data_IF_232807911581
#
_entry.id   IF_232807911581
#
_cell.length_a   1.000
_cell.length_b   1.000
_cell.length_c   1.000
_cell.angle_alpha   90.00
_cell.angle_beta   90.00
_cell.angle_gamma   90.00
#
_symmetry.space_group_name_H-M   'P 1'
#
loop_
_entity.id
_entity.type
_entity.pdbx_description
1 polymer ?
#
# COMPACT_ATOMS: atom_id res chain seq x y z
N UNK A 1 35.87 20.77 -19.57
CA UNK A 1 35.63 19.16 -19.23
C UNK A 1 34.47 18.42 -19.22
N UNK A 2 33.36 17.68 -19.96
CA UNK A 2 32.76 17.11 -19.91
C UNK A 2 32.70 15.91 -19.05
N UNK A 3 31.55 15.06 -18.01
CA UNK A 3 31.52 14.10 -17.64
C UNK A 3 30.15 13.80 -17.54
N UNK A 4 29.93 12.61 -18.82
CA UNK A 4 28.60 12.37 -18.46
C UNK A 4 28.38 11.07 -17.31
N UNK A 5 27.33 11.14 -16.82
CA UNK A 5 26.82 10.19 -16.09
C UNK A 5 25.19 9.31 -16.28
N UNK A 6 25.44 8.14 -17.28
CA UNK A 6 24.99 7.47 -17.63
C UNK A 6 23.78 6.37 -16.51
N UNK A 7 23.11 7.12 -16.68
CA UNK A 7 21.72 6.14 -15.94
C UNK A 7 21.43 5.29 -16.91
N UNK A 8 22.27 3.57 -16.24
CA UNK A 8 21.30 2.04 -16.94
C UNK A 8 19.68 2.38 -16.49
N UNK A 9 18.84 1.70 -17.42
CA UNK A 9 17.92 2.08 -17.00
C UNK A 9 17.23 0.30 -17.01
N UNK A 10 17.12 -0.24 -15.82
CA UNK A 10 17.01 -1.92 -15.65
C UNK A 10 15.44 -1.53 -15.64
N UNK A 11 14.56 -2.74 -15.97
CA UNK A 11 12.54 -2.67 -16.10
C UNK A 11 12.41 -3.37 -14.93
N UNK A 12 12.10 -2.65 -14.05
CA UNK A 12 10.68 -3.64 -13.03
C UNK A 12 9.64 -4.20 -13.88
N UNK A 13 9.46 -5.27 -13.93
CA UNK A 13 8.26 -5.77 -14.72
C UNK A 13 7.05 -6.11 -13.50
N UNK A 14 6.33 -5.54 -13.01
CA UNK A 14 5.41 -5.69 -12.15
C UNK A 14 4.37 -6.76 -12.50
N UNK A 15 4.25 -7.78 -12.75
CA UNK A 15 3.14 -9.04 -12.99
C UNK A 15 2.27 -9.02 -12.24
N UNK A 16 0.80 -8.97 -13.03
CA UNK A 16 -0.58 -8.51 -12.61
C UNK A 16 -0.42 -9.86 -11.51
N UNK A 17 -0.73 -9.80 -10.21
CA UNK A 17 -1.27 -10.99 -9.14
C UNK A 17 -3.02 -10.72 -8.78
N UNK A 18 -4.02 -10.30 -9.77
CA UNK A 18 -4.96 -10.34 -9.72
C UNK A 18 -5.90 -11.30 -10.90
N UNK A 19 -6.18 -12.59 -9.86
CA UNK A 19 -7.26 -13.35 -10.63
C UNK A 19 -7.09 -15.04 -9.70
N UNK A 20 -7.60 -14.93 -8.45
CA UNK A 20 -7.36 -16.13 -7.68
C UNK A 20 -8.96 -16.00 -6.34
N UNK A 21 -10.20 -15.52 -6.80
CA UNK A 21 -10.67 -15.25 -5.87
C UNK A 21 -12.54 -15.57 -6.62
N UNK A 22 -12.40 -15.40 -7.96
CA UNK A 22 -13.22 -15.26 -8.74
C UNK A 22 -13.61 -16.73 -9.69
N UNK A 23 -13.70 -18.06 -9.14
CA UNK A 23 -13.76 -19.36 -9.34
C UNK A 23 -14.09 -20.15 -8.79
N UNK A 24 -15.01 -20.28 -7.85
CA UNK A 24 -15.70 -21.50 -7.22
C UNK A 24 -17.22 -20.98 -7.29
N UNK A 25 -17.66 -21.49 -7.68
CA UNK A 25 -19.28 -21.05 -8.38
C UNK A 25 -19.72 -21.46 -9.57
N UNK A 26 -20.40 -22.41 -9.54
CA UNK A 26 -21.35 -23.04 -10.92
C UNK A 26 -21.04 -24.44 -11.51
N UNK A 27 -22.36 -24.89 -11.26
CA UNK A 27 -23.16 -26.11 -11.44
C UNK A 27 -22.48 -28.27 -11.39
N UNK A 28 -22.78 -28.34 -10.45
CA UNK A 28 -23.45 -29.58 -10.45
C UNK A 28 -24.66 -30.27 -11.40
N UNK A 29 -25.36 -31.29 -11.50
CA UNK A 29 -24.85 -32.65 -10.79
C UNK A 29 -24.46 -33.99 -11.97
N UNK A 30 -24.48 -34.98 -12.35
CA UNK A 30 -25.67 -36.28 -11.49
C UNK A 30 -25.06 -37.23 -10.85
N UNK A 31 -25.29 -38.26 -10.17
CA UNK A 31 -25.77 -39.34 -9.79
C UNK A 31 -24.81 -40.74 -10.45
N UNK A 32 -24.07 -41.87 -9.32
CA UNK A 32 -24.63 -42.85 -9.21
C UNK A 32 -24.15 -43.50 -7.95
N UNK A 33 -24.94 -44.40 -7.79
CA UNK A 33 -24.99 -45.47 -6.32
C UNK A 33 -24.14 -46.46 -6.15
N UNK A 34 -23.52 -46.68 -4.72
CA UNK A 34 -21.98 -47.31 -4.17
C UNK A 34 -22.05 -48.83 -4.91
N UNK A 35 -20.74 -48.87 -4.63
CA UNK A 35 -20.29 -50.44 -5.23
C UNK A 35 -18.99 -50.69 -3.83
N UNK A 36 -19.07 -51.64 -3.85
CA UNK A 36 -18.03 -52.52 -2.83
C UNK A 36 -16.48 -52.39 -2.59
N UNK A 37 -15.90 -51.85 -2.11
CA UNK A 37 -14.50 -52.20 -1.63
C UNK A 37 -13.71 -53.60 -1.94
N UNK A 38 -12.73 -53.76 -3.09
CA UNK A 38 -12.14 -54.94 -2.52
C UNK A 38 -10.80 -54.69 -1.98
N UNK A 39 -10.52 -55.71 -1.16
CA UNK A 39 -9.45 -56.10 -0.35
C UNK A 39 -8.48 -55.96 -0.87
N UNK A 40 -7.37 -55.23 -0.48
CA UNK A 40 -5.72 -54.98 -0.85
C UNK A 40 -5.50 -56.30 -0.32
N UNK A 41 -4.47 -56.81 -1.28
CA UNK A 41 -3.71 -58.10 -0.77
C UNK A 41 -1.78 -57.21 -0.70
N UNK A 42 -1.12 -57.93 0.53
CA UNK A 42 -0.04 -56.89 0.91
C UNK A 42 1.08 -57.65 0.93
N UNK A 43 2.10 -57.61 -0.35
CA UNK A 43 3.37 -58.62 -0.43
C UNK A 43 3.65 -57.89 -1.63
N UNK A 44 4.67 -56.44 -2.18
CA UNK A 44 6.12 -56.83 -2.25
C UNK A 44 6.67 -55.23 -2.30
N UNK A 45 8.01 -54.84 -1.10
CA UNK A 45 8.41 -53.96 -0.72
C UNK A 45 9.92 -54.17 -1.76
N UNK A 46 9.91 -53.26 -2.68
CA UNK A 46 10.78 -52.83 -3.21
C UNK A 46 11.21 -51.90 -2.99
N UNK A 47 12.86 -52.05 -2.32
CA UNK A 47 13.71 -50.97 -1.26
C UNK A 47 14.51 -50.27 -2.58
N UNK A 48 13.98 -49.32 -2.96
CA UNK A 48 14.77 -47.86 -3.65
C UNK A 48 15.42 -47.37 -2.83
N UNK A 49 16.52 -47.36 -2.82
CA UNK A 49 17.94 -46.45 -1.79
C UNK A 49 18.22 -45.34 -2.54
N UNK A 50 17.45 -44.40 -2.29
CA UNK A 50 17.65 -43.02 -3.86
C UNK A 50 18.65 -42.51 -2.74
N UNK A 51 19.59 -42.30 -3.48
CA UNK A 51 20.88 -41.52 -3.32
C UNK A 51 20.63 -40.10 -3.38
N UNK A 52 20.26 -39.29 -2.58
CA UNK A 52 19.81 -37.94 -2.83
C UNK A 52 21.53 -37.33 -2.39
N UNK A 53 21.83 -36.47 -2.62
CA UNK A 53 22.92 -35.71 -2.88
C UNK A 53 22.93 -34.48 -1.39
N UNK A 54 23.67 -34.63 -0.37
CA UNK A 54 23.05 -33.94 0.87
C UNK A 54 23.15 -32.79 0.33
N UNK A 55 22.53 -31.03 0.50
CA UNK A 55 23.07 -30.20 0.25
C UNK A 55 24.02 -29.23 0.84
N UNK A 56 24.42 -28.96 0.52
CA UNK A 56 26.24 -28.20 0.43
C UNK A 56 25.25 -26.91 1.38
N UNK A 57 25.87 -27.57 3.05
CA UNK A 57 25.50 -26.47 3.95
C UNK A 57 26.02 -25.13 3.99
N UNK A 58 25.88 -24.26 3.19
CA UNK A 58 26.60 -23.16 3.19
C UNK A 58 26.50 -22.38 4.57
N UNK A 59 27.73 -21.71 4.97
CA UNK A 59 27.82 -21.38 6.43
C UNK A 59 26.79 -19.91 6.13
N UNK A 60 25.65 -20.01 7.45
CA UNK A 60 24.45 -19.44 7.91
C UNK A 60 25.01 -17.84 7.98
N UNK A 61 25.14 -17.17 7.11
CA UNK A 61 25.67 -15.69 7.11
C UNK A 61 25.28 -15.23 8.10
N UNK A 62 25.46 -14.79 9.22
CA UNK A 62 24.17 -13.73 10.36
C UNK A 62 24.27 -12.35 9.80
N UNK A 63 22.89 -12.18 8.98
CA UNK A 63 22.60 -11.34 8.74
C UNK A 63 22.37 -9.92 9.87
N UNK A 64 23.03 -9.72 10.73
CA UNK A 64 22.92 -8.81 11.68
C UNK A 64 22.63 -7.35 10.74
N UNK A 65 21.22 -6.63 11.54
CA UNK A 65 20.72 -5.48 10.75
C UNK A 65 21.47 -4.54 12.18
N UNK A 66 22.37 -3.90 12.53
CA UNK A 66 23.30 -3.44 13.38
C UNK A 66 22.15 -2.05 13.92
N UNK A 67 21.52 -1.63 12.91
CA UNK A 67 20.34 -0.23 13.07
C UNK A 67 19.08 -0.46 13.60
N UNK A 68 18.60 -2.20 13.00
CA UNK A 68 17.15 -2.53 13.69
C UNK A 68 17.15 -3.10 14.63
N UNK A 69 16.81 -2.10 15.93
CA UNK A 69 16.42 -2.82 16.92
C UNK A 69 15.20 -3.54 17.12
N UNK A 70 14.70 -5.10 17.40
CA UNK A 70 13.94 -5.06 17.65
C UNK A 70 13.37 -5.12 18.97
N UNK A 71 12.31 -4.53 19.10
CA UNK A 71 11.73 -4.12 20.40
C UNK A 71 10.79 -4.48 20.63
N UNK A 72 10.65 -5.86 22.29
CA UNK A 72 9.37 -6.33 22.27
C UNK A 72 8.10 -4.94 22.84
N UNK A 73 8.11 -4.28 22.51
CA UNK A 73 7.49 -3.30 22.71
C UNK A 73 6.58 -2.83 21.47
N UNK A 74 5.15 -3.03 21.44
CA UNK A 74 4.42 -3.41 20.02
C UNK A 74 4.64 -1.86 19.43
N UNK A 75 4.70 -1.64 17.87
CA UNK A 75 4.64 -0.85 17.35
C UNK A 75 4.53 0.74 17.38
N UNK A 76 5.10 1.86 18.15
CA UNK A 76 4.47 2.58 18.17
C UNK A 76 3.40 3.38 17.21
N UNK A 77 2.34 3.58 17.36
CA UNK A 77 1.72 3.40 15.89
C UNK A 77 1.91 5.02 15.36
N UNK A 78 1.77 5.60 13.92
CA UNK A 78 1.98 6.02 13.37
C UNK A 78 1.22 7.54 14.00
N UNK A 79 1.56 8.13 14.83
CA UNK A 79 1.09 9.43 15.96
C UNK A 79 1.12 10.61 14.74
N UNK A 80 0.65 11.54 15.07
CA UNK A 80 0.84 12.79 14.83
C UNK A 80 0.43 14.06 15.81
N UNK A 81 1.24 15.07 15.73
CA UNK A 81 0.55 15.89 17.59
C UNK A 81 -0.66 16.94 16.75
N UNK A 82 -1.74 16.74 17.28
CA UNK A 82 -2.71 18.16 17.21
C UNK A 82 -3.28 18.36 17.90
N UNK A 83 -3.70 19.41 18.39
CA UNK A 83 -4.41 20.50 19.28
C UNK A 83 -3.99 20.15 20.78
N UNK A 84 -2.66 20.12 20.73
CA UNK A 84 -1.48 19.55 22.12
C UNK A 84 -1.74 18.67 22.74
N UNK A 85 -1.86 17.40 21.46
CA UNK A 85 -2.14 16.11 21.90
C UNK A 85 -1.52 14.81 20.54
N UNK A 86 -1.19 14.23 21.00
CA UNK A 86 -0.39 12.56 20.87
C UNK A 86 -2.45 11.93 19.82
N UNK A 87 -2.34 11.66 18.57
CA UNK A 87 -3.57 11.12 17.83
C UNK A 87 -3.08 9.72 16.89
N UNK A 88 -3.25 9.15 16.56
CA UNK A 88 -3.14 7.91 15.90
C UNK A 88 -3.70 8.48 14.26
N UNK A 89 -2.39 8.69 12.80
CA UNK A 89 -3.07 9.12 12.06
C UNK A 89 -4.26 8.26 11.17
N UNK A 90 -4.45 7.44 11.69
CA UNK A 90 -5.44 6.19 11.28
C UNK A 90 -6.63 6.99 11.63
N UNK A 91 -7.22 7.44 12.93
CA UNK A 91 -8.00 7.49 13.97
C UNK A 91 -8.51 9.10 12.83
N UNK A 92 -7.50 10.14 12.78
CA UNK A 92 -7.38 11.27 11.69
C UNK A 92 -7.71 10.73 10.45
N UNK A 93 -7.30 10.06 9.82
CA UNK A 93 -7.66 9.86 8.47
C UNK A 93 -9.21 9.26 7.96
N UNK A 94 -9.57 8.75 9.04
CA UNK A 94 -10.91 7.94 9.37
C UNK A 94 -11.86 9.21 9.26
N UNK A 95 -11.50 10.20 10.04
CA UNK A 95 -12.53 11.86 10.56
C UNK A 95 -12.16 12.54 9.27
N UNK A 96 -11.50 12.73 8.80
CA UNK A 96 -11.42 13.48 7.50
C UNK A 96 -12.26 12.66 6.39
N UNK A 97 -11.93 11.62 5.82
CA UNK A 97 -13.10 10.84 5.20
C UNK A 97 -14.51 10.50 5.52
N UNK A 98 -14.51 10.30 6.48
CA UNK A 98 -15.94 9.90 7.06
C UNK A 98 -17.13 10.73 7.67
N UNK A 99 -16.13 12.25 8.42
CA UNK A 99 -16.74 13.20 9.34
C UNK A 99 -16.71 14.77 8.81
N UNK A 100 -16.70 14.76 7.46
CA UNK A 100 -15.80 15.88 6.94
C UNK A 100 -16.51 16.24 5.76
N UNK A 101 -17.60 17.63 5.47
CA UNK A 101 -17.51 17.72 4.29
C UNK A 101 -16.32 17.34 2.66
N UNK A 102 -16.97 16.88 1.74
CA UNK A 102 -15.57 16.73 1.09
C UNK A 102 -15.16 18.00 0.09
N UNK A 103 -13.67 17.86 -0.60
CA UNK A 103 -13.08 19.26 -0.93
C UNK A 103 -14.04 19.97 -2.22
N UNK A 104 -14.44 21.29 -2.02
CA UNK A 104 -14.83 21.72 -2.73
C UNK A 104 -14.72 21.85 -4.55
N UNK A 105 -15.68 21.84 -5.00
CA UNK A 105 -15.47 21.60 -6.66
C UNK A 105 -14.99 22.43 -7.43
N UNK A 106 -13.78 22.08 -7.95
CA UNK A 106 -12.67 23.11 -8.76
C UNK A 106 -13.31 22.66 -10.16
N UNK A 107 -13.65 23.98 -11.35
CA UNK A 107 -12.85 23.72 -12.80
C UNK A 107 -12.22 23.11 -12.85
N UNK A 108 -12.02 21.79 -13.86
CA UNK A 108 -11.28 21.50 -14.30
C UNK A 108 -10.89 22.07 -15.52
N UNK A 109 -9.38 22.65 -15.53
CA UNK A 109 -7.90 22.98 -16.67
C UNK A 109 -7.13 22.90 -16.28
N UNK A 110 -6.64 21.68 -15.52
CA UNK A 110 -5.77 21.15 -15.21
C UNK A 110 -5.26 20.18 -15.88
N UNK A 111 -3.70 19.26 -16.38
CA UNK A 111 -3.46 17.99 -16.17
C UNK A 111 -3.20 17.38 -14.78
N UNK A 112 -4.03 16.39 -14.46
CA UNK A 112 -3.61 15.91 -13.14
C UNK A 112 -2.83 14.55 -13.37
N UNK A 113 -2.69 14.21 -11.67
CA UNK A 113 -1.58 12.78 -11.50
C UNK A 113 -1.54 12.33 -10.60
N UNK A 114 -1.89 10.95 -10.67
CA UNK A 114 -2.01 9.93 -9.31
C UNK A 114 -0.51 9.93 -8.51
N UNK A 115 0.46 10.21 -8.67
CA UNK A 115 1.55 10.73 -7.61
C UNK A 115 1.33 11.85 -7.21
N UNK A 116 1.71 11.46 -6.10
CA UNK A 116 1.70 12.84 -4.57
C UNK A 116 2.91 13.44 -4.92
N UNK A 117 2.51 14.79 -4.91
CA UNK A 117 3.50 15.87 -4.76
C UNK A 117 4.29 15.65 -3.60
N UNK A 118 4.04 15.51 -2.18
CA UNK A 118 4.91 15.61 -1.47
C UNK A 118 5.40 14.67 -0.95
N UNK A 119 4.99 13.32 -1.09
CA UNK A 119 5.88 11.77 -0.78
C UNK A 119 6.25 11.04 -2.35
N UNK A 120 5.70 11.43 -3.70
CA UNK A 120 6.29 10.55 -4.81
C UNK A 120 6.01 9.71 -4.76
N UNK A 121 5.01 8.82 -3.95
CA UNK A 121 4.54 7.93 -4.31
C UNK A 121 2.87 8.13 -4.64
N UNK A 122 2.21 7.13 -5.07
CA UNK A 122 0.61 7.19 -5.64
C UNK A 122 0.40 7.59 -4.71
N UNK A 123 -0.55 8.53 -4.68
CA UNK A 123 -1.72 8.87 -3.73
C UNK A 123 -2.69 7.55 -3.37
N UNK A 124 -3.31 7.39 -2.23
CA UNK A 124 -4.40 6.66 -1.73
C UNK A 124 -5.29 7.12 -1.40
N UNK A 125 -5.20 8.49 -0.43
CA UNK A 125 -6.65 8.85 0.25
C UNK A 125 -6.14 10.40 -0.23
N UNK A 126 -6.71 10.75 -1.54
CA UNK A 126 -6.17 12.20 -2.38
C UNK A 126 -7.30 13.15 -1.41
N UNK A 127 -6.14 14.67 -1.00
CA UNK A 127 -6.76 15.50 -0.19
C UNK A 127 -6.34 16.62 -0.40
N UNK A 128 -6.95 17.76 -0.05
CA UNK A 128 -6.18 19.37 -0.17
C UNK A 128 -7.16 19.80 1.08
N UNK A 129 -6.43 21.32 1.11
CA UNK A 129 -7.66 22.23 1.96
C UNK A 129 -8.78 22.53 1.02
N UNK A 130 -9.40 23.02 2.46
CA UNK A 130 -10.77 24.15 2.15
C UNK A 130 -10.76 25.32 0.73
N UNK A 131 -9.47 25.99 1.11
CA UNK A 131 -9.25 27.38 0.41
C UNK A 131 -8.15 27.00 -0.86
N UNK A 132 -7.45 25.49 -1.29
CA UNK A 132 -7.00 25.36 -2.50
C UNK A 132 -8.01 25.54 -4.11
N UNK A 133 -7.29 25.96 -4.65
CA UNK A 133 -8.11 26.95 -5.80
C UNK A 133 -7.40 25.64 -6.68
N UNK A 134 -6.37 25.17 -6.75
CA UNK A 134 -6.17 23.83 -7.61
C UNK A 134 -7.00 22.41 -7.05
N UNK A 135 -7.36 21.77 -8.71
CA UNK A 135 -7.83 20.21 -9.04
C UNK A 135 -6.76 19.18 -8.76
N UNK A 136 -4.96 19.40 -8.15
CA UNK A 136 -4.64 18.44 -7.82
C UNK A 136 -4.62 18.38 -6.38
N UNK A 137 -4.45 16.84 -6.04
CA UNK A 137 -4.48 16.62 -4.88
C UNK A 137 -2.68 15.98 -4.27
N UNK A 138 -2.84 15.74 -2.90
CA UNK A 138 -1.91 14.97 -2.44
C UNK A 138 -2.62 14.08 -1.40
N UNK A 139 -1.53 12.79 -1.15
CA UNK A 139 -1.58 11.83 0.15
C UNK A 139 -2.10 12.48 1.26
N UNK A 140 -3.37 12.11 1.71
CA UNK A 140 -3.73 12.84 3.08
C UNK A 140 -2.59 12.19 3.88
N UNK A 141 -2.41 10.67 4.32
CA UNK A 141 -1.66 10.03 5.34
C UNK A 141 -0.16 10.74 5.08
N UNK A 142 0.20 10.90 4.12
CA UNK A 142 1.80 11.44 3.63
C UNK A 142 1.75 12.66 4.18
N UNK A 143 0.79 13.60 3.83
CA UNK A 143 0.58 14.97 4.35
C UNK A 143 1.11 15.14 6.16
N UNK A 144 -0.13 14.28 6.74
CA UNK A 144 -0.31 14.74 7.81
C UNK A 144 1.24 13.94 8.25
N UNK A 145 1.56 12.74 8.41
CA UNK A 145 3.21 12.14 8.97
C UNK A 145 4.02 12.97 8.95
N UNK A 146 4.31 14.04 7.53
CA UNK A 146 5.36 14.94 7.14
C UNK A 146 5.02 16.47 7.81
N UNK A 147 3.99 16.52 8.18
CA UNK A 147 3.87 17.57 8.60
C UNK A 147 4.44 18.03 10.01
N UNK A 148 5.23 19.34 9.73
CA UNK A 148 5.53 19.43 11.31
C UNK A 148 4.96 20.92 11.98
N UNK A 149 4.77 21.49 13.54
CA UNK A 149 3.75 22.04 13.85
C UNK A 149 3.86 23.47 13.20
N UNK A 150 4.97 23.91 12.90
CA UNK A 150 4.94 25.47 12.21
C UNK A 150 4.62 25.06 10.78
N UNK A 151 4.35 24.06 10.10
CA UNK A 151 4.51 24.41 8.29
C UNK A 151 3.36 24.33 7.93
N UNK A 152 1.83 24.26 8.59
CA UNK A 152 0.40 24.15 8.28
C UNK A 152 0.30 24.72 6.89
N UNK A 153 1.03 24.39 5.55
CA UNK A 153 0.96 25.09 4.13
C UNK A 153 0.62 23.96 3.29
N UNK A 154 -0.17 24.28 2.04
CA UNK A 154 -0.42 23.09 0.86
C UNK A 154 0.90 22.84 0.01
N UNK A 155 1.31 21.90 -0.07
CA UNK A 155 2.42 21.37 -0.99
C UNK A 155 2.50 21.89 -2.38
N UNK A 156 1.12 22.01 -2.42
CA UNK A 156 1.08 22.47 -3.68
C UNK A 156 1.07 23.86 -4.04
N UNK A 157 0.23 24.67 -3.85
CA UNK A 157 -0.07 26.29 -3.84
C UNK A 157 0.33 26.88 -2.49
N UNK A 158 0.97 26.64 -1.79
CA UNK A 158 1.22 26.86 -0.04
C UNK A 158 0.36 27.85 0.37
N UNK A 159 -1.02 27.97 0.07
CA UNK A 159 -1.93 28.28 1.03
C UNK A 159 -2.09 27.48 2.45
N UNK A 160 -2.67 28.05 3.34
CA UNK A 160 -2.58 27.48 4.35
C UNK A 160 -3.83 26.42 4.74
N UNK A 161 -3.66 24.90 5.66
CA UNK A 161 -4.30 24.37 5.21
C UNK A 161 -3.33 24.04 7.00
N UNK A 162 -4.74 24.59 7.83
CA UNK A 162 -5.21 23.83 9.07
C UNK A 162 -5.52 22.42 9.47
N UNK A 163 -4.93 21.90 10.54
CA UNK A 163 -5.69 20.42 10.85
C UNK A 163 -7.15 20.08 10.32
N UNK A 164 -8.38 21.53 10.90
CA UNK A 164 -9.39 21.66 10.42
C UNK A 164 -9.82 22.12 8.92
N UNK A 165 -8.82 22.30 8.03
CA UNK A 165 -9.82 22.49 6.95
C UNK A 165 -8.91 21.18 5.76
N UNK A 166 -8.19 20.58 6.00
CA UNK A 166 -8.48 19.34 5.59
C UNK A 166 -9.69 18.97 5.11
N UNK A 167 -9.69 18.13 4.14
CA UNK A 167 -10.63 17.30 3.03
C UNK A 167 -10.43 16.45 1.88
N UNK A 168 -10.85 15.73 2.72
CA UNK A 168 -10.68 14.46 1.12
C UNK A 168 -11.57 14.64 -0.19
N UNK A 169 -11.34 14.31 -1.41
CA UNK A 169 -11.67 14.37 -2.49
C UNK A 169 -12.14 13.39 -3.07
N UNK A 170 -12.96 12.84 -3.46
CA UNK A 170 -13.72 11.55 -4.13
C UNK A 170 -14.03 11.89 -5.15
N UNK A 171 -14.05 12.70 -5.83
CA UNK A 171 -13.68 12.98 -7.34
C UNK A 171 -12.43 13.17 -7.91
N UNK A 172 -11.55 12.64 -7.06
CA UNK A 172 -9.64 13.27 -7.69
C UNK A 172 -9.65 12.29 -8.66
N UNK A 173 -10.01 10.71 -8.29
CA UNK A 173 -9.56 9.82 -9.78
C UNK A 173 -10.18 9.86 -10.78
N UNK A 174 -11.60 10.27 -10.48
CA UNK A 174 -12.35 10.40 -11.81
C UNK A 174 -12.35 11.40 -12.58
N UNK A 175 -11.22 12.52 -12.72
CA UNK A 175 -10.70 13.69 -13.13
C UNK A 175 -9.17 13.30 -13.82
N UNK A 176 -8.57 12.07 -13.99
CA UNK A 176 -7.37 11.66 -14.00
C UNK A 176 -7.65 11.06 -15.52
N UNK A 177 -8.30 10.26 -15.50
CA UNK A 177 -9.10 9.40 -16.59
C UNK A 177 -10.23 10.13 -17.47
#
# INVERSE_FOLDING_TARGET
MNRRFSFNQERYNIGSSYNAFDQMLINHPETSSPGSFPKMNMNHQMNMMSIFPQPIIEERREIKFENYKFTDKPPTLPTVFIDGKFVDVNDIVQQIVYNRPPAPHIPNNEMLTNVCPLSFCPITCPSRGVFCLHSQCFDLRSFLLLQSDENWLCPICRTPITWNSLRYDPAFFLRIF
#
